data_IF_554053497521
#
_entry.id   IF_554053497521
#
_cell.length_a   1.000
_cell.length_b   1.000
_cell.length_c   1.000
_cell.angle_alpha   90.00
_cell.angle_beta   90.00
_cell.angle_gamma   90.00
#
_symmetry.space_group_name_H-M   'P 1'
#
loop_
_entity.id
_entity.type
_entity.pdbx_description
1 polymer ?
#
# COMPACT_ATOMS: atom_id res chain seq x y z
N UNK A 1 -17.24 -5.22 -27.99
CA UNK A 1 -17.61 -4.11 -26.96
C UNK A 1 -17.70 -2.90 -27.87
N UNK A 2 -18.97 -2.37 -27.10
CA UNK A 2 -19.13 -0.74 -27.34
C UNK A 2 -18.09 0.20 -26.61
N UNK A 3 -17.71 0.84 -26.84
CA UNK A 3 -17.10 1.82 -25.96
C UNK A 3 -18.11 2.86 -25.30
N UNK A 4 -17.96 3.15 -24.00
CA UNK A 4 -19.28 4.82 -23.30
C UNK A 4 -17.97 5.87 -23.45
N UNK A 5 -17.93 6.32 -25.01
CA UNK A 5 -17.45 7.92 -24.66
C UNK A 5 -17.55 8.88 -24.40
N UNK A 6 -18.92 8.78 -23.36
CA UNK A 6 -19.51 9.98 -22.53
C UNK A 6 -19.09 9.58 -20.92
N UNK A 7 -17.99 8.84 -20.68
CA UNK A 7 -17.57 7.89 -19.46
C UNK A 7 -16.45 8.42 -18.97
N UNK A 8 -16.52 9.84 -18.33
CA UNK A 8 -15.09 10.19 -17.75
C UNK A 8 -15.17 10.23 -16.37
N UNK A 9 -14.36 10.04 -15.45
CA UNK A 9 -14.04 9.66 -14.17
C UNK A 9 -12.97 8.64 -13.70
N UNK A 10 -13.21 7.84 -12.67
CA UNK A 10 -11.90 7.41 -12.01
C UNK A 10 -11.95 5.86 -12.20
N UNK A 11 -11.06 5.05 -11.91
CA UNK A 11 -10.93 3.49 -12.52
C UNK A 11 -9.99 2.87 -11.33
N UNK A 12 -10.37 2.54 -9.89
CA UNK A 12 -9.33 1.55 -9.61
C UNK A 12 -9.67 0.22 -9.77
N UNK A 13 -8.62 -0.54 -10.43
CA UNK A 13 -7.57 -1.38 -10.86
C UNK A 13 -6.79 -1.85 -9.90
N UNK A 14 -7.08 -3.32 -9.65
CA UNK A 14 -6.07 -4.29 -8.47
C UNK A 14 -5.68 -5.38 -9.84
N UNK A 15 -4.31 -5.75 -10.01
CA UNK A 15 -3.59 -6.78 -10.88
C UNK A 15 -3.31 -7.79 -9.82
N UNK A 16 -3.81 -9.37 -10.28
CA UNK A 16 -3.67 -10.22 -9.31
C UNK A 16 -2.83 -11.01 -10.39
N UNK A 17 -1.33 -12.24 -9.56
CA UNK A 17 -0.28 -12.93 -10.20
C UNK A 17 -1.65 -13.46 -10.33
N UNK A 18 -0.33 -15.20 -10.81
CA UNK A 18 -1.30 -16.69 -10.84
C UNK A 18 -1.95 -17.21 -9.71
N UNK A 19 -2.99 -17.89 -9.95
CA UNK A 19 -3.44 -18.81 -8.72
C UNK A 19 -2.40 -19.65 -8.17
N UNK A 20 -2.76 -19.94 -6.97
CA UNK A 20 -2.38 -21.06 -6.43
C UNK A 20 -2.51 -22.15 -6.35
N UNK A 21 -2.11 -23.39 -5.82
CA UNK A 21 -3.15 -24.19 -5.72
C UNK A 21 -1.96 -24.71 -3.79
N UNK A 22 -3.31 -24.46 -2.89
CA UNK A 22 -3.06 -24.32 -1.70
C UNK A 22 -3.57 -26.61 -1.61
N UNK A 23 -2.77 -26.24 -0.61
CA UNK A 23 -2.99 -28.22 0.05
C UNK A 23 -2.88 -27.53 1.57
N UNK A 24 -4.61 -28.02 2.38
CA UNK A 24 -4.64 -27.99 3.64
C UNK A 24 -3.44 -28.93 4.31
N UNK A 25 -2.71 -28.53 5.53
CA UNK A 25 -2.13 -29.55 6.60
C UNK A 25 -2.80 -30.85 6.92
N UNK A 26 -3.82 -30.92 6.77
CA UNK A 26 -4.63 -32.09 7.95
C UNK A 26 -4.21 -32.46 9.05
N UNK A 27 -4.22 -31.03 9.89
CA UNK A 27 -3.16 -31.42 11.06
C UNK A 27 -4.64 -32.41 12.47
N UNK A 28 -5.54 -32.45 11.59
CA UNK A 28 -7.05 -33.26 12.10
C UNK A 28 -6.72 -34.89 12.03
N UNK A 29 -5.41 -35.42 11.06
CA UNK A 29 -5.39 -36.56 10.75
C UNK A 29 -5.40 -37.75 11.44
N UNK A 30 -4.89 -37.30 13.28
CA UNK A 30 -4.72 -37.95 14.51
C UNK A 30 -5.95 -38.32 14.50
N UNK A 31 -6.90 -37.95 14.78
CA UNK A 31 -8.44 -37.46 15.07
C UNK A 31 -9.17 -38.34 14.23
N UNK A 32 -8.90 -37.84 12.82
CA UNK A 32 -9.63 -38.97 12.11
C UNK A 32 -8.63 -39.36 11.10
N UNK A 33 -8.47 -40.49 11.10
CA UNK A 33 -7.65 -41.33 9.67
C UNK A 33 -8.15 -41.59 8.57
N UNK A 34 -9.32 -41.39 8.51
CA UNK A 34 -9.90 -40.64 6.31
C UNK A 34 -9.80 -39.35 6.30
N UNK A 35 -9.20 -38.64 7.06
CA UNK A 35 -9.14 -36.91 6.72
C UNK A 35 -8.04 -36.86 5.32
N UNK A 36 -8.10 -36.29 4.57
CA UNK A 36 -7.67 -35.81 3.21
C UNK A 36 -7.21 -34.37 3.65
N UNK A 37 -6.08 -34.21 3.22
CA UNK A 37 -5.93 -32.65 3.01
C UNK A 37 -6.76 -32.12 1.68
N UNK A 38 -7.63 -30.68 2.13
CA UNK A 38 -8.32 -29.71 1.04
C UNK A 38 -7.52 -29.22 0.17
N UNK A 39 -7.59 -29.12 -0.91
CA UNK A 39 -6.85 -28.62 -1.99
C UNK A 39 -8.10 -27.79 -2.67
N UNK A 40 -7.69 -26.05 -2.81
CA UNK A 40 -7.99 -25.53 -3.37
C UNK A 40 -6.82 -24.28 -4.57
N UNK A 41 -7.91 -23.57 -5.05
CA UNK A 41 -6.85 -22.43 -5.96
C UNK A 41 -7.26 -21.26 -5.08
N UNK A 42 -5.97 -20.05 -5.00
CA UNK A 42 -6.05 -18.98 -4.36
C UNK A 42 -5.75 -18.14 -5.22
N UNK A 43 -5.59 -16.71 -5.48
CA UNK A 43 -5.28 -15.52 -5.58
C UNK A 43 -5.18 -14.46 -4.47
N UNK A 44 -3.86 -14.19 -3.72
CA UNK A 44 -3.94 -13.59 -2.62
C UNK A 44 -3.07 -12.37 -3.04
N UNK A 45 -1.95 -12.31 -4.08
CA UNK A 45 -1.18 -11.03 -3.76
C UNK A 45 -1.55 -9.95 -4.95
N UNK A 46 -2.18 -9.00 -5.19
CA UNK A 46 -1.83 -8.08 -6.02
C UNK A 46 -0.75 -7.43 -5.77
N UNK A 47 0.54 -7.46 -7.32
CA UNK A 47 1.45 -7.04 -7.28
C UNK A 47 0.93 -5.32 -7.92
N UNK A 48 -0.13 -4.94 -8.42
CA UNK A 48 -0.41 -3.30 -8.36
C UNK A 48 -2.15 -3.59 -7.97
N UNK A 49 -1.57 -2.10 -7.27
CA UNK A 49 -3.11 -1.49 -6.73
C UNK A 49 -3.21 0.44 -7.15
N UNK A 50 -3.86 0.46 -8.28
CA UNK A 50 -3.63 1.94 -8.26
C UNK A 50 -4.88 2.78 -8.81
N UNK A 51 -5.38 3.84 -8.65
CA UNK A 51 -6.23 4.50 -8.97
C UNK A 51 -5.84 5.19 -10.43
N UNK A 52 -6.77 5.40 -11.45
CA UNK A 52 -6.31 6.07 -12.39
C UNK A 52 -7.51 6.78 -13.43
N UNK A 53 -7.27 8.34 -13.90
CA UNK A 53 -8.16 8.90 -14.92
C UNK A 53 -9.01 7.66 -16.05
N UNK A 54 -10.04 7.81 -16.20
CA UNK A 54 -10.52 7.29 -17.38
C UNK A 54 -11.07 8.38 -18.01
N UNK A 55 -10.58 8.61 -19.47
CA UNK A 55 -11.40 9.38 -20.36
C UNK A 55 -11.99 9.27 -21.64
N UNK A 56 -13.41 9.72 -22.26
CA UNK A 56 -13.96 9.24 -23.02
C UNK A 56 -13.52 8.05 -23.09
N UNK A 57 -14.16 6.88 -22.08
CA UNK A 57 -14.10 5.67 -21.87
C UNK A 57 -13.06 4.86 -22.18
N UNK A 58 -11.93 5.68 -21.48
CA UNK A 58 -10.73 5.00 -22.20
C UNK A 58 -9.67 5.28 -20.92
N UNK A 59 -9.10 3.93 -20.35
CA UNK A 59 -7.46 4.60 -19.68
C UNK A 59 -6.32 3.80 -19.82
N UNK A 60 -5.03 4.22 -19.27
CA UNK A 60 -4.32 3.29 -19.59
C UNK A 60 -3.13 3.51 -18.34
N UNK A 61 -3.19 2.42 -17.73
CA UNK A 61 -1.60 2.09 -17.03
C UNK A 61 -0.35 2.05 -17.34
N UNK A 62 0.57 2.27 -16.30
CA UNK A 62 1.69 1.62 -16.31
C UNK A 62 2.56 1.12 -14.81
N UNK A 63 3.01 -0.17 -15.21
CA UNK A 63 3.50 -0.59 -13.89
C UNK A 63 4.76 -1.68 -14.33
N UNK A 64 4.89 -1.69 -13.16
CA UNK A 64 6.43 -2.93 -13.27
C UNK A 64 5.96 -3.91 -12.96
N UNK A 65 6.47 -5.06 -13.60
CA UNK A 65 6.03 -6.70 -12.62
C UNK A 65 7.70 -6.77 -11.87
N UNK A 66 6.89 -7.39 -10.29
CA UNK A 66 8.25 -7.51 -9.47
C UNK A 66 9.21 -8.87 -9.89
N UNK A 67 10.09 -9.15 -9.33
CA UNK A 67 11.35 -9.45 -9.37
C UNK A 67 10.85 -10.88 -8.31
N UNK A 68 9.97 -11.11 -7.64
CA UNK A 68 9.20 -11.69 -6.28
C UNK A 68 7.90 -12.61 -7.33
N UNK A 69 7.93 -12.41 -8.48
CA UNK A 69 6.83 -12.98 -9.08
C UNK A 69 7.47 -13.94 -9.63
N UNK A 70 6.54 -15.23 -9.11
CA UNK A 70 6.60 -16.76 -9.87
C UNK A 70 7.23 -16.98 -11.49
N UNK A 71 8.17 -17.41 -11.73
CA UNK A 71 8.68 -17.73 -12.99
C UNK A 71 7.77 -18.38 -14.21
N UNK A 72 7.20 -19.23 -13.41
CA UNK A 72 6.22 -20.13 -13.99
C UNK A 72 5.19 -19.23 -14.62
N UNK A 73 5.07 -19.60 -16.30
CA UNK A 73 3.65 -19.30 -16.74
C UNK A 73 2.77 -19.57 -16.44
N UNK A 74 1.72 -18.45 -16.06
CA UNK A 74 0.14 -18.68 -15.73
C UNK A 74 -0.67 -17.31 -16.33
N UNK A 75 -1.87 -17.41 -15.97
CA UNK A 75 -2.65 -16.37 -16.45
C UNK A 75 -3.10 -15.60 -14.97
N UNK A 76 -2.91 -14.21 -15.36
CA UNK A 76 -2.87 -13.18 -14.26
C UNK A 76 -4.36 -12.71 -14.07
N UNK A 77 -4.96 -11.99 -13.49
CA UNK A 77 -6.43 -11.48 -13.24
C UNK A 77 -6.56 -9.74 -12.99
N UNK A 78 -6.92 -8.91 -13.75
CA UNK A 78 -7.07 -7.69 -13.84
C UNK A 78 -8.29 -7.30 -13.47
N UNK A 79 -9.07 -7.10 -12.14
CA UNK A 79 -10.12 -6.39 -11.90
C UNK A 79 -10.17 -4.59 -11.42
N UNK A 80 -11.48 -4.55 -12.07
CA UNK A 80 -11.24 -2.89 -12.32
C UNK A 80 -12.84 -2.70 -11.85
N UNK A 81 -13.00 -1.21 -10.97
CA UNK A 81 -13.85 -0.62 -10.60
C UNK A 81 -14.05 0.89 -11.00
N UNK A 82 -14.91 1.28 -11.81
CA UNK A 82 -15.17 2.32 -12.30
C UNK A 82 -15.92 3.43 -12.10
N UNK A 83 -15.91 4.92 -11.76
CA UNK A 83 -16.93 5.24 -11.33
C UNK A 83 -16.75 6.78 -11.75
N UNK A 84 -18.14 7.47 -12.14
CA UNK A 84 -17.97 9.12 -12.87
C UNK A 84 -18.83 9.47 -11.58
N UNK A 85 -18.54 10.49 -10.71
CA UNK A 85 -19.33 11.12 -10.01
C UNK A 85 -20.73 12.40 -10.67
N UNK A 86 -19.84 12.78 -11.65
CA UNK A 86 -20.48 13.55 -12.53
C UNK A 86 -22.08 13.05 -12.98
N UNK A 87 -21.87 11.80 -13.84
CA UNK A 87 -22.81 11.08 -14.45
C UNK A 87 -23.43 10.07 -13.22
N UNK A 88 -23.16 9.50 -12.35
CA UNK A 88 -23.07 9.00 -11.04
C UNK A 88 -23.50 7.41 -11.66
N UNK A 89 -22.34 7.21 -12.31
CA UNK A 89 -22.47 6.00 -13.26
C UNK A 89 -21.20 5.11 -12.59
N UNK A 90 -21.09 3.85 -12.50
CA UNK A 90 -20.63 2.90 -12.33
C UNK A 90 -20.32 1.48 -13.25
N UNK A 91 -19.13 0.71 -12.84
CA UNK A 91 -18.79 -0.13 -13.97
C UNK A 91 -17.81 -0.96 -12.80
N UNK A 92 -17.78 -2.18 -13.44
CA UNK A 92 -16.84 -3.11 -13.13
C UNK A 92 -16.21 -4.01 -13.90
N UNK A 93 -15.72 -4.69 -13.97
CA UNK A 93 -15.07 -5.76 -14.57
C UNK A 93 -13.92 -6.46 -14.10
N UNK A 94 -13.56 -7.86 -15.05
CA UNK A 94 -12.49 -8.44 -14.95
C UNK A 94 -11.80 -8.86 -16.22
N UNK A 95 -10.66 -8.96 -16.57
CA UNK A 95 -10.08 -9.99 -17.67
C UNK A 95 -8.88 -10.68 -17.14
N UNK A 96 -8.98 -11.82 -17.74
CA UNK A 96 -8.29 -13.38 -17.56
C UNK A 96 -7.20 -13.51 -18.45
N UNK A 97 -7.48 -12.57 -19.59
CA UNK A 97 -6.44 -13.55 -20.38
C UNK A 97 -4.73 -12.52 -21.07
N UNK A 98 -4.62 -12.25 -19.66
CA UNK A 98 -3.42 -12.14 -19.40
C UNK A 98 -2.37 -13.20 -18.99
N UNK A 99 -1.25 -13.03 -19.49
CA UNK A 99 0.09 -14.50 -19.25
C UNK A 99 1.14 -13.55 -18.43
N UNK A 100 1.28 -14.11 -17.56
CA UNK A 100 2.48 -13.79 -16.81
C UNK A 100 3.56 -14.59 -16.09
N UNK A 101 4.89 -14.73 -16.39
CA UNK A 101 5.96 -15.50 -16.48
C UNK A 101 7.14 -14.88 -17.07
N UNK A 102 8.53 -15.70 -17.11
CA UNK A 102 9.24 -15.56 -18.07
C UNK A 102 10.28 -14.11 -17.45
N UNK A 103 10.80 -14.08 -17.99
CA UNK A 103 12.10 -13.09 -17.75
C UNK A 103 12.25 -12.11 -19.03
N UNK A 104 12.21 -10.39 -18.43
CA UNK A 104 12.05 -9.45 -18.97
C UNK A 104 13.47 -9.39 -19.79
N UNK A 105 13.26 -8.81 -21.07
CA UNK A 105 14.70 -8.51 -22.13
C UNK A 105 14.76 -6.99 -21.76
N UNK A 106 16.28 -6.91 -21.71
CA UNK A 106 16.91 -5.07 -21.41
C UNK A 106 16.13 -4.36 -20.12
N UNK A 107 16.48 -5.33 -18.79
CA UNK A 107 16.13 -4.95 -17.52
C UNK A 107 17.07 -3.71 -17.16
N UNK A 108 16.49 -2.36 -16.77
CA UNK A 108 17.51 -1.39 -16.23
C UNK A 108 17.86 -1.82 -14.97
N UNK A 109 18.68 -2.05 -14.23
CA UNK A 109 18.88 -2.52 -13.20
C UNK A 109 19.36 -1.52 -12.23
N UNK A 110 18.57 -0.70 -11.46
CA UNK A 110 18.90 0.27 -10.16
C UNK A 110 19.41 -0.84 -8.66
N UNK A 111 20.36 -0.48 -8.27
CA UNK A 111 21.00 -0.41 -6.45
C UNK A 111 20.71 -0.19 -5.68
N UNK A 112 19.43 1.07 -5.80
CA UNK A 112 19.56 2.03 -4.55
C UNK A 112 17.62 1.43 -4.23
N UNK A 113 17.55 1.19 -3.01
CA UNK A 113 16.07 1.30 -2.20
C UNK A 113 15.05 1.82 -2.12
N UNK A 114 14.38 2.15 -2.01
CA UNK A 114 12.98 3.04 -1.97
C UNK A 114 13.15 4.40 -0.79
N UNK A 115 12.75 5.95 -1.67
CA UNK A 115 13.02 7.13 -0.81
C UNK A 115 11.78 6.67 -0.04
N UNK A 116 12.57 7.32 1.77
CA UNK A 116 11.05 7.30 2.68
C UNK A 116 11.11 8.81 3.29
N UNK A 117 10.04 8.80 3.75
CA UNK A 117 10.01 9.82 4.55
C UNK A 117 8.33 9.24 5.29
N UNK A 118 8.92 9.32 6.85
CA UNK A 118 8.24 8.62 7.81
C UNK A 118 7.77 9.75 8.78
N UNK A 119 6.75 9.49 9.46
CA UNK A 119 6.61 10.62 10.13
C UNK A 119 5.07 10.26 11.11
N UNK A 120 4.88 10.97 12.35
CA UNK A 120 4.30 10.62 13.61
C UNK A 120 2.87 11.62 13.31
N UNK A 121 1.68 11.31 12.98
CA UNK A 121 0.56 12.30 12.67
C UNK A 121 0.41 13.19 11.76
N UNK A 122 1.83 14.38 11.65
CA UNK A 122 1.97 15.44 10.82
C UNK A 122 3.29 15.34 9.92
N UNK A 123 3.42 15.86 8.79
CA UNK A 123 4.82 16.00 7.88
C UNK A 123 5.61 16.84 8.61
N UNK A 124 5.37 17.76 9.62
CA UNK A 124 6.34 18.27 10.52
C UNK A 124 6.52 17.88 11.65
N UNK A 125 6.30 16.51 12.20
CA UNK A 125 7.10 15.57 12.96
C UNK A 125 8.62 15.78 12.93
N UNK A 126 9.08 16.06 14.07
CA UNK A 126 10.12 16.21 14.29
C UNK A 126 10.56 15.13 15.45
N UNK A 127 11.91 14.18 15.07
CA UNK A 127 12.12 12.80 15.81
C UNK A 127 12.53 13.20 17.02
N UNK A 128 12.08 12.32 17.98
CA UNK A 128 11.68 12.90 19.23
C UNK A 128 11.25 13.28 20.10
N UNK A 129 9.75 13.49 19.05
CA UNK A 129 8.75 14.50 19.75
C UNK A 129 7.64 14.15 20.54
N UNK A 130 6.50 14.48 20.42
CA UNK A 130 5.41 13.96 21.57
C UNK A 130 4.48 13.76 20.54
N UNK A 131 3.89 12.26 21.16
CA UNK A 131 2.81 11.95 20.38
C UNK A 131 1.20 11.41 21.70
N UNK A 132 0.18 11.38 21.07
CA UNK A 132 -0.89 10.21 22.01
C UNK A 132 -0.74 9.44 21.90
N UNK A 133 -1.06 8.43 23.04
CA UNK A 133 -1.08 6.84 23.18
C UNK A 133 -2.14 6.44 21.84
N UNK A 134 -2.44 6.79 20.56
CA UNK A 134 -3.03 6.46 19.44
C UNK A 134 -2.50 7.12 18.52
N UNK A 135 -1.13 7.34 18.02
CA UNK A 135 -0.59 7.82 16.69
C UNK A 135 -0.93 7.57 15.67
N UNK A 136 -1.03 8.27 14.39
CA UNK A 136 -0.99 7.60 12.80
C UNK A 136 0.12 7.97 12.56
N UNK A 137 0.53 6.50 12.26
CA UNK A 137 2.12 6.49 11.51
C UNK A 137 1.54 6.55 10.20
N UNK A 138 2.82 7.05 9.20
CA UNK A 138 2.80 7.61 7.97
C UNK A 138 4.46 7.44 7.30
N UNK A 139 4.28 6.32 6.15
CA UNK A 139 5.17 7.08 5.17
C UNK A 139 5.02 7.08 3.98
N UNK A 140 5.50 8.30 3.55
CA UNK A 140 5.49 8.23 2.31
C UNK A 140 7.11 7.89 1.21
N UNK A 141 6.22 7.07 0.00
CA UNK A 141 7.54 6.25 -0.37
C UNK A 141 7.34 6.91 -1.78
N UNK A 142 8.98 6.83 -2.44
CA UNK A 142 9.11 6.64 -3.60
C UNK A 142 10.33 5.73 -4.17
N UNK A 143 9.66 5.56 -5.35
CA UNK A 143 11.10 4.33 -5.93
C UNK A 143 10.86 4.17 -7.65
N UNK A 144 12.49 3.99 -8.22
CA UNK A 144 11.49 4.36 -9.98
C UNK A 144 11.34 3.40 -10.19
N UNK A 145 11.30 2.03 -9.38
CA UNK A 145 10.86 0.72 -10.18
C UNK A 145 9.60 0.35 -9.98
N UNK A 146 9.03 1.08 -8.56
CA UNK A 146 7.92 1.07 -7.84
C UNK A 146 8.27 0.00 -6.47
N UNK A 147 7.28 0.41 -5.76
CA UNK A 147 7.07 0.06 -3.93
C UNK A 147 6.96 -1.28 -4.18
N UNK A 148 7.48 -2.80 -3.81
CA UNK A 148 7.54 -4.15 -3.41
C UNK A 148 5.82 -4.02 -2.69
N UNK A 149 4.65 -4.50 -2.90
CA UNK A 149 3.90 -4.74 -1.94
C UNK A 149 3.42 -6.42 -1.89
N UNK A 150 4.30 -6.83 -2.77
CA UNK A 150 3.92 -8.23 -2.39
C UNK A 150 4.48 -9.51 -1.49
N UNK A 151 3.66 -9.98 -0.52
CA UNK A 151 3.99 -10.77 0.48
C UNK A 151 4.30 -12.24 0.53
N UNK A 152 4.72 -12.38 -1.13
CA UNK A 152 4.85 -13.96 -1.49
C UNK A 152 6.26 -14.35 -1.31
N UNK A 153 7.41 -13.05 -1.23
CA UNK A 153 8.76 -12.95 -1.21
C UNK A 153 9.25 -12.96 0.66
N UNK A 154 9.56 -14.32 0.99
CA UNK A 154 10.19 -14.76 2.36
C UNK A 154 11.38 -13.47 2.38
N UNK A 155 10.21 -12.33 3.71
CA UNK A 155 11.14 -11.49 3.68
C UNK A 155 11.38 -10.35 3.26
N UNK A 156 10.09 -10.00 2.08
CA UNK A 156 10.55 -8.87 1.52
C UNK A 156 9.05 -8.16 2.16
N UNK A 157 8.48 -8.36 2.88
CA UNK A 157 7.33 -7.30 3.44
C UNK A 157 7.58 -6.35 3.87
N UNK A 158 6.75 -5.47 3.74
CA UNK A 158 6.61 -3.85 4.17
C UNK A 158 6.74 -3.81 5.74
N UNK A 159 7.31 -3.58 6.84
CA UNK A 159 7.34 -4.29 8.11
C UNK A 159 7.47 -2.85 8.79
N UNK A 160 6.36 -2.65 10.14
CA UNK A 160 6.78 -1.72 11.01
C UNK A 160 6.60 -2.50 12.44
N UNK A 161 8.02 -2.12 13.34
CA UNK A 161 8.45 -2.72 14.29
C UNK A 161 8.22 -1.59 15.08
N UNK A 162 7.77 -2.17 16.48
CA UNK A 162 7.90 -1.02 17.82
C UNK A 162 8.75 -1.65 18.89
N UNK A 163 9.88 -0.59 19.29
CA UNK A 163 10.58 -0.94 20.10
C UNK A 163 11.45 -2.28 19.89
N UNK A 164 11.97 -2.79 18.75
CA UNK A 164 12.90 -3.66 18.49
C UNK A 164 11.94 -5.16 19.12
N UNK A 165 10.91 -4.86 19.41
CA UNK A 165 10.25 -6.16 19.54
C UNK A 165 9.56 -6.84 18.91
N UNK A 166 9.88 -8.18 17.88
CA UNK A 166 9.24 -9.04 17.29
C UNK A 166 8.05 -9.49 17.36
N UNK A 167 7.65 -9.29 18.87
CA UNK A 167 5.96 -9.98 19.17
C UNK A 167 4.90 -8.71 18.17
N UNK A 168 5.35 -7.27 18.33
CA UNK A 168 5.19 -5.99 17.64
C UNK A 168 5.36 -5.26 16.68
N UNK A 169 5.86 -6.16 15.73
CA UNK A 169 5.70 -6.49 14.44
C UNK A 169 4.09 -6.34 13.57
N UNK A 170 4.29 -5.53 12.31
CA UNK A 170 3.03 -5.41 11.46
C UNK A 170 3.79 -5.54 10.11
N UNK A 171 3.10 -5.97 9.68
CA UNK A 171 2.98 -6.22 8.29
C UNK A 171 2.31 -5.38 7.62
N UNK A 172 2.83 -4.50 6.67
CA UNK A 172 1.83 -3.13 6.01
C UNK A 172 1.62 -3.15 4.62
N UNK A 173 1.75 -4.36 3.75
CA UNK A 173 1.65 -4.23 2.56
C UNK A 173 0.24 -3.90 2.08
N UNK A 174 -0.81 -4.53 2.48
CA UNK A 174 -2.32 -3.89 2.79
C UNK A 174 -2.48 -2.90 3.20
N UNK A 175 -1.75 -1.98 3.53
CA UNK A 175 -2.09 -0.23 3.72
C UNK A 175 -1.21 0.57 2.71
N UNK A 176 -0.29 -0.10 1.80
CA UNK A 176 0.02 1.01 0.63
C UNK A 176 -0.92 1.10 -0.51
N UNK A 177 -1.03 2.43 -0.41
CA UNK A 177 -1.79 3.09 -1.48
C UNK A 177 -0.74 3.82 -2.63
N UNK A 178 -0.62 3.56 -3.52
CA UNK A 178 -0.57 3.94 -4.80
C UNK A 178 -0.64 5.62 -4.83
N UNK A 179 0.48 6.34 -5.02
CA UNK A 179 -0.68 8.05 -5.69
C UNK A 179 -1.10 7.78 -6.76
N UNK A 180 -2.21 8.87 -6.81
CA UNK A 180 -3.22 8.96 -8.55
C UNK A 180 -2.20 8.58 -9.47
N UNK A 181 -2.37 8.27 -10.53
CA UNK A 181 -1.83 7.94 -11.74
C UNK A 181 -0.42 7.30 -11.33
N UNK A 182 0.60 7.12 -10.55
CA UNK A 182 1.91 6.59 -10.00
C UNK A 182 1.89 5.52 -9.92
N UNK A 183 3.04 4.41 -10.53
CA UNK A 183 3.14 2.99 -9.91
C UNK A 183 4.44 3.32 -8.97
N UNK A 184 5.13 4.70 -9.11
CA UNK A 184 6.67 4.62 -8.24
C UNK A 184 6.26 5.22 -6.93
N UNK A 185 5.30 5.90 -6.53
CA UNK A 185 5.20 6.83 -5.85
C UNK A 185 3.73 6.35 -4.74
N UNK A 186 3.71 5.96 -3.43
CA UNK A 186 2.27 5.93 -2.56
C UNK A 186 2.74 5.90 -1.34
N UNK A 187 1.86 5.71 -0.64
CA UNK A 187 1.90 6.59 1.10
C UNK A 187 1.18 4.82 1.72
N UNK A 188 1.73 4.70 3.13
CA UNK A 188 1.27 3.73 4.16
C UNK A 188 0.56 5.18 5.16
N UNK A 189 -0.70 4.33 5.76
CA UNK A 189 -1.13 5.01 6.86
C UNK A 189 -1.84 3.84 7.34
N UNK A 190 -0.96 3.65 8.99
CA UNK A 190 -1.24 2.95 9.75
C UNK A 190 -1.51 3.39 10.83
N UNK A 191 -2.76 3.54 11.56
CA UNK A 191 -2.89 3.62 13.10
C UNK A 191 -2.43 2.82 14.40
N UNK A 192 -1.20 3.28 15.15
CA UNK A 192 -1.15 2.80 15.95
C UNK A 192 -2.18 2.69 17.49
N UNK A 193 -1.93 2.03 18.15
CA UNK A 193 -3.24 2.07 19.37
C UNK A 193 -2.57 1.78 20.97
N UNK A 194 -3.23 2.11 21.57
CA UNK A 194 -2.96 1.81 23.46
C UNK A 194 -1.29 1.93 23.64
N UNK A 195 -0.75 2.39 23.52
CA UNK A 195 0.97 2.95 23.44
C UNK A 195 1.29 3.39 24.89
N UNK A 196 1.81 2.39 25.37
CA UNK A 196 2.26 2.53 26.88
C UNK A 196 2.86 4.32 26.51
N UNK A 197 2.26 5.04 27.98
CA UNK A 197 3.47 6.62 28.36
C UNK A 197 4.90 6.05 28.16
N UNK A 198 5.61 6.91 27.60
CA UNK A 198 7.07 6.87 27.43
C UNK A 198 8.38 6.85 26.31
N UNK A 199 8.75 6.80 26.18
CA UNK A 199 9.90 6.76 24.99
C UNK A 199 9.62 5.61 24.65
N UNK A 200 9.41 5.53 23.06
CA UNK A 200 9.41 4.44 22.25
C UNK A 200 10.27 4.71 20.81
N UNK A 201 10.41 3.68 20.18
CA UNK A 201 10.99 3.77 18.94
C UNK A 201 10.64 2.93 17.58
N UNK A 202 9.83 3.67 16.43
CA UNK A 202 9.84 2.43 15.48
C UNK A 202 10.77 2.31 14.45
N UNK A 203 10.61 1.14 13.83
CA UNK A 203 11.82 0.94 12.61
C UNK A 203 10.70 0.16 11.64
N UNK A 204 11.29 1.15 10.42
CA UNK A 204 9.92 0.79 9.34
C UNK A 204 10.89 0.53 8.15
N UNK A 205 10.95 -0.74 7.36
CA UNK A 205 11.50 -1.63 6.29
C UNK A 205 10.47 -1.48 5.28
N UNK A 206 11.16 -0.99 4.20
CA UNK A 206 10.29 -1.18 2.52
C UNK A 206 11.50 -2.11 1.39
N UNK A 207 10.48 -2.36 0.50
CA UNK A 207 11.50 -3.17 -0.43
C UNK A 207 10.99 -2.31 -1.80
N UNK A 208 11.77 -2.30 -2.92
CA UNK A 208 11.28 -1.93 -4.06
C UNK A 208 11.19 -3.33 -4.82
N UNK A 209 10.76 -3.18 -6.18
CA UNK A 209 10.52 -3.97 -6.78
C UNK A 209 11.43 -5.12 -7.84
N UNK A 210 12.78 -4.59 -7.54
CA UNK A 210 13.95 -5.09 -7.95
C UNK A 210 14.99 -5.75 -6.57
N UNK A 211 14.05 -5.71 -5.44
CA UNK A 211 14.58 -6.39 -3.59
C UNK A 211 15.70 -5.70 -3.65
N UNK A 212 15.93 -4.14 -3.70
CA UNK A 212 16.52 -3.00 -2.96
C UNK A 212 15.98 -3.04 -1.67
N UNK A 213 16.22 -2.86 -0.49
CA UNK A 213 15.67 -2.18 0.56
C UNK A 213 16.30 -0.97 1.26
N UNK A 214 15.37 -0.43 2.21
CA UNK A 214 15.41 1.24 2.38
C UNK A 214 14.54 0.45 3.76
N UNK A 215 15.51 1.45 4.94
CA UNK A 215 14.71 1.24 6.43
C UNK A 215 14.97 2.80 6.97
N UNK A 216 13.67 3.44 7.38
CA UNK A 216 13.70 4.22 8.36
C UNK A 216 13.62 3.56 10.06
N UNK A 217 14.13 4.59 10.84
CA UNK A 217 14.07 4.63 12.29
C UNK A 217 13.25 6.27 13.15
N UNK A 218 12.37 6.55 13.94
CA UNK A 218 11.73 7.54 14.41
C UNK A 218 11.75 7.04 15.59
N UNK A 219 12.11 7.86 16.49
CA UNK A 219 12.05 7.85 18.32
C UNK A 219 10.67 9.01 18.67
N UNK A 220 10.08 8.50 19.79
CA UNK A 220 8.86 9.64 20.02
C UNK A 220 8.95 9.14 21.46
N UNK A 221 7.76 10.38 22.05
CA UNK A 221 7.66 9.73 23.61
C UNK A 221 5.74 10.23 23.82
N UNK A 222 5.43 8.89 24.31
CA UNK A 222 4.07 8.84 24.56
C UNK A 222 3.68 9.64 25.75
N UNK A 223 2.76 10.16 25.57
CA UNK A 223 2.53 11.24 27.26
C UNK A 223 1.27 11.00 26.98
N UNK A 224 0.52 11.41 27.69
CA UNK A 224 -0.93 11.59 28.38
C UNK A 224 -1.78 12.67 28.30
N UNK A 225 -1.39 13.68 28.35
CA UNK A 225 -1.81 15.22 27.44
C UNK A 225 -0.79 16.04 26.54
N UNK A 226 -1.20 16.05 25.53
CA UNK A 226 -0.71 16.66 24.90
C UNK A 226 -1.27 18.00 24.59
N UNK A 227 -0.74 19.29 24.56
CA UNK A 227 -1.20 20.86 24.88
C UNK A 227 -1.70 20.68 23.07
N UNK A 228 -2.81 21.60 23.05
CA UNK A 228 -2.77 21.44 21.65
C UNK A 228 -2.53 22.69 21.52
N UNK A 229 -1.43 22.64 20.55
CA UNK A 229 -0.65 23.44 19.74
C UNK A 229 -0.96 24.28 18.40
N UNK A 230 -2.03 25.28 18.58
CA UNK A 230 -2.56 25.75 16.86
C UNK A 230 -1.53 26.78 17.04
N UNK A 231 -0.95 26.41 15.20
CA UNK A 231 0.30 27.33 14.82
C UNK A 231 -0.51 27.99 13.85
N UNK A 232 -0.01 29.25 12.77
CA UNK A 232 0.06 29.43 11.63
C UNK A 232 -1.75 29.36 11.48
N UNK A 233 -2.79 30.46 12.49
CA UNK A 233 -3.88 29.97 12.31
C UNK A 233 -4.88 31.63 12.00
N UNK A 234 -4.86 31.67 10.85
CA UNK A 234 -5.05 33.13 9.75
C UNK A 234 -6.33 32.89 9.67
N UNK A 235 -6.91 33.93 9.07
CA UNK A 235 -8.02 34.43 8.53
C UNK A 235 -8.47 34.86 7.18
N UNK A 236 -8.96 34.44 6.49
CA UNK A 236 -8.78 34.49 4.47
C UNK A 236 -10.41 34.90 4.05
N UNK A 237 -10.58 35.87 3.99
CA UNK A 237 -10.17 37.03 3.41
C UNK A 237 -9.81 38.02 4.28
N UNK A 238 -8.69 38.39 4.16
CA UNK A 238 -8.70 39.52 5.83
C UNK A 238 -7.74 40.28 5.05
N UNK A 239 -8.60 41.75 5.42
CA UNK A 239 -9.74 41.74 6.40
C UNK A 239 -10.73 40.76 6.13
N UNK A 240 -11.57 41.12 7.17
CA UNK A 240 -13.06 40.32 6.98
C UNK A 240 -13.65 40.73 6.81
N UNK A 241 -14.91 40.30 5.64
CA UNK A 241 -16.18 42.12 5.51
C UNK A 241 -17.06 41.26 5.86
N UNK A 242 -17.62 40.13 5.69
CA UNK A 242 -18.94 39.09 6.15
C UNK A 242 -18.54 37.84 6.59
N UNK A 243 -17.83 36.94 6.02
CA UNK A 243 -17.48 35.67 6.31
C UNK A 243 -16.26 35.53 5.73
N UNK A 244 -15.38 34.60 6.65
CA UNK A 244 -13.90 33.84 6.77
C UNK A 244 -13.94 32.97 7.23
N UNK A 245 -12.51 31.99 6.18
CA UNK A 245 -12.58 30.45 6.46
C UNK A 245 -11.05 30.68 7.75
N UNK A 246 -10.96 29.47 8.29
CA UNK A 246 -9.92 29.49 9.23
C UNK A 246 -9.27 28.46 8.87
N UNK A 247 -8.05 28.98 8.20
CA UNK A 247 -6.95 27.89 7.83
C UNK A 247 -5.52 27.31 8.85
#
# INVERSE_FOLDING_TARGET
ALVNTSFNGLVHITIFDKEETIKTLCNDSKLDTTAQPFVYTYRTNPFYVGEVAVKNGKFEIEFIVPKDIRYNYGKGRVVMYAYDNEQNIEANGSFENMYIGGEGENIEYEYDGPKIKAYLNSPYFIDGGKVNENPLFVAELSDVSGINTIGSGIGHDIILRLNDDLKQEYVLNNYYEALFGSYSDGIIRFPLSNLPIGKHKLFFRVWDLQNNSSSAELNFEVVSDLPVDLKDIYLTPNPVEYMSDIV
#
